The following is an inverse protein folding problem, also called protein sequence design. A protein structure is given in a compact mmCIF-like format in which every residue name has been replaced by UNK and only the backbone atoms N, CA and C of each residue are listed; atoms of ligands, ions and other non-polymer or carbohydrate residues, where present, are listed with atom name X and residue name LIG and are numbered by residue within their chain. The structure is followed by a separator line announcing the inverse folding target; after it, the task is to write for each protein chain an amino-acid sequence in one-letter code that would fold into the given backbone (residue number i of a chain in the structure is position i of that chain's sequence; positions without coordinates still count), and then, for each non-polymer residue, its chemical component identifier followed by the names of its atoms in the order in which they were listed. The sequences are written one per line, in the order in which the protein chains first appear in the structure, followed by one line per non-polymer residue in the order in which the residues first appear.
data_IF_279490262385
#
_entry.id   IF_279490262385
#
_cell.length_a   1.000
_cell.length_b   1.000
_cell.length_c   1.000
_cell.angle_alpha   90.00
_cell.angle_beta   90.00
_cell.angle_gamma   90.00
#
_symmetry.space_group_name_H-M   'P 1'
#
loop_
_entity.id
_entity.type
_entity.pdbx_description
1 polymer ?
#
# COMPACT_ATOMS: atom_id res chain seq x y z
N UNK A 1 15.96 3.17 29.63
CA UNK A 1 14.75 3.91 29.36
C UNK A 1 14.38 4.19 27.81
N UNK A 2 12.94 3.86 27.85
CA UNK A 2 12.67 3.88 26.46
C UNK A 2 12.01 5.05 25.40
N UNK A 3 13.05 6.27 25.26
CA UNK A 3 12.96 7.52 24.43
C UNK A 3 11.59 7.11 23.80
N UNK A 4 10.92 8.37 24.65
CA UNK A 4 9.46 8.80 23.80
C UNK A 4 10.06 9.54 23.08
N UNK A 5 9.55 9.35 21.85
CA UNK A 5 9.54 10.37 20.42
C UNK A 5 8.19 10.45 20.43
N UNK A 6 7.49 11.25 19.30
CA UNK A 6 6.39 12.20 19.32
C UNK A 6 6.31 11.66 17.43
N UNK A 7 6.86 11.58 16.79
CA UNK A 7 6.51 11.60 15.37
C UNK A 7 7.74 10.38 14.97
N UNK A 8 7.46 9.72 13.93
CA UNK A 8 8.28 8.67 13.21
C UNK A 8 9.47 8.89 13.00
N UNK A 9 10.66 8.25 12.02
CA UNK A 9 11.39 8.57 11.37
C UNK A 9 10.81 9.40 10.50
N UNK A 10 11.70 10.22 9.85
CA UNK A 10 11.42 10.88 8.46
C UNK A 10 11.44 9.80 7.38
N UNK A 11 12.44 9.22 7.05
CA UNK A 11 12.73 8.20 6.28
C UNK A 11 11.20 7.41 6.38
N UNK A 12 10.86 6.97 7.52
CA UNK A 12 9.50 6.09 7.56
C UNK A 12 7.95 7.19 7.19
N UNK A 13 7.90 8.16 7.25
CA UNK A 13 7.04 9.34 6.86
C UNK A 13 7.31 9.82 5.02
N UNK A 14 8.32 9.60 4.91
CA UNK A 14 9.01 9.91 3.24
C UNK A 14 7.97 8.56 2.59
N UNK A 15 8.61 7.11 3.35
CA UNK A 15 8.35 6.19 2.46
C UNK A 15 6.83 5.87 3.01
N UNK A 16 5.94 6.17 3.64
CA UNK A 16 4.74 6.19 4.10
C UNK A 16 3.76 6.89 3.15
N UNK A 17 4.39 8.08 2.63
CA UNK A 17 3.63 9.36 1.53
C UNK A 17 3.90 8.79 0.52
N UNK A 18 4.62 8.55 -0.30
CA UNK A 18 5.52 7.83 -1.13
C UNK A 18 4.53 6.35 -1.86
N UNK A 19 4.35 5.41 -0.97
CA UNK A 19 3.74 4.08 -1.24
C UNK A 19 2.06 4.46 -1.16
N UNK A 20 1.88 5.34 -0.24
CA UNK A 20 0.29 5.67 -0.56
C UNK A 20 -0.06 6.05 -1.59
N UNK A 21 0.70 7.23 -2.26
CA UNK A 21 0.70 7.84 -3.81
C UNK A 21 0.47 6.84 -4.79
N UNK A 22 1.81 5.72 -4.81
CA UNK A 22 1.99 4.91 -5.29
C UNK A 22 1.02 3.60 -5.43
N UNK A 23 0.35 2.98 -4.29
CA UNK A 23 -1.02 2.25 -4.18
C UNK A 23 -1.89 3.05 -4.46
N UNK A 24 -2.55 3.97 -4.38
CA UNK A 24 -3.76 4.51 -4.82
C UNK A 24 -3.35 4.65 -6.39
N UNK A 25 -2.13 5.47 -7.23
CA UNK A 25 -2.25 5.33 -8.52
C UNK A 25 -2.06 4.22 -9.41
N UNK A 26 -1.34 2.84 -8.45
CA UNK A 26 -1.80 1.99 -9.26
C UNK A 26 -2.72 0.99 -8.74
N UNK A 27 -4.26 1.27 -8.03
CA UNK A 27 -5.01 1.00 -8.04
C UNK A 27 -5.78 1.10 -9.03
N UNK A 28 -5.66 3.23 -9.57
CA UNK A 28 -6.14 3.49 -10.46
C UNK A 28 -6.10 3.36 -11.57
N UNK A 29 -4.94 3.01 -12.05
CA UNK A 29 -4.49 2.18 -13.50
C UNK A 29 -5.00 0.42 -13.78
N UNK A 30 -5.28 0.09 -12.27
CA UNK A 30 -5.70 -1.46 -12.38
C UNK A 30 -6.98 -1.39 -12.91
N UNK A 31 -7.98 -0.38 -11.91
CA UNK A 31 -9.54 -0.03 -11.88
C UNK A 31 -10.54 0.36 -13.53
N UNK A 32 -8.94 1.89 -13.58
CA UNK A 32 -9.82 2.96 -15.09
C UNK A 32 -9.33 2.40 -16.17
N UNK A 33 -7.88 1.73 -15.90
CA UNK A 33 -7.04 1.97 -17.52
C UNK A 33 -7.23 -0.04 -17.71
N UNK A 34 -6.83 -0.46 -17.09
CA UNK A 34 -6.80 -2.30 -17.44
C UNK A 34 -7.92 -3.23 -17.59
N UNK A 35 -8.72 -2.62 -16.39
CA UNK A 35 -9.79 -3.23 -16.33
C UNK A 35 -11.42 -2.60 -17.36
N UNK A 36 -10.76 -1.03 -18.38
CA UNK A 36 -12.02 -0.85 -18.86
C UNK A 36 -11.11 -1.29 -20.23
N UNK A 37 -10.30 -1.45 -20.65
CA UNK A 37 -9.53 -1.57 -21.91
C UNK A 37 -9.69 -2.77 -22.54
N UNK A 38 -9.97 -3.48 -23.51
CA UNK A 38 -10.26 -4.84 -24.06
C UNK A 38 -8.46 -4.76 -24.03
N UNK A 39 -8.45 -6.59 -24.26
CA UNK A 39 -6.90 -7.04 -24.33
C UNK A 39 -6.83 -7.02 -25.36
N UNK A 40 -7.35 -6.89 -27.09
CA UNK A 40 -6.97 -6.53 -28.03
C UNK A 40 -7.02 -4.65 -28.46
N UNK A 41 -6.21 -4.04 -27.54
CA UNK A 41 -5.96 -2.76 -27.67
C UNK A 41 -4.86 -2.73 -27.58
N UNK A 42 -3.60 -2.22 -28.55
CA UNK A 42 -2.73 -2.63 -28.21
C UNK A 42 -2.06 -1.20 -27.22
N UNK A 43 -2.50 -0.21 -27.02
CA UNK A 43 -2.41 0.33 -25.78
C UNK A 43 -2.24 -0.17 -24.61
N UNK A 44 -2.61 -1.03 -24.61
CA UNK A 44 -3.04 -2.29 -23.06
C UNK A 44 -1.45 -2.57 -22.89
N UNK A 45 -0.94 -2.73 -23.66
CA UNK A 45 0.70 -3.37 -23.68
C UNK A 45 1.51 -2.19 -22.95
N UNK A 46 1.53 -1.33 -23.17
CA UNK A 46 1.82 0.28 -22.27
C UNK A 46 1.50 0.13 -20.47
N UNK A 47 0.58 0.15 -20.47
CA UNK A 47 -0.72 0.70 -19.76
C UNK A 47 0.28 -0.90 -18.26
N UNK A 48 -0.25 -2.04 -19.08
CA UNK A 48 0.69 -3.07 -18.37
C UNK A 48 1.84 -3.13 -17.83
N UNK A 49 2.95 -2.36 -18.99
CA UNK A 49 4.61 -2.04 -18.21
C UNK A 49 4.77 -1.60 -17.14
N UNK A 50 3.59 -0.33 -17.37
CA UNK A 50 3.61 0.47 -15.94
C UNK A 50 2.93 -0.18 -14.80
N UNK A 51 1.81 -0.34 -14.48
CA UNK A 51 1.02 -1.24 -13.47
C UNK A 51 2.39 -2.52 -13.17
N UNK A 52 2.97 -3.68 -13.73
CA UNK A 52 3.69 -4.38 -13.22
C UNK A 52 5.04 -4.10 -12.62
N UNK A 53 5.78 -3.42 -13.68
CA UNK A 53 7.07 -2.31 -12.52
C UNK A 53 6.46 -1.40 -11.33
N UNK A 54 5.61 -0.79 -11.41
CA UNK A 54 4.62 0.09 -10.21
C UNK A 54 4.72 -1.13 -9.07
N UNK A 55 3.81 -2.52 -9.32
CA UNK A 55 3.76 -3.37 -9.03
C UNK A 55 4.90 -3.59 -7.78
N UNK A 56 5.75 -4.09 -8.70
CA UNK A 56 7.75 -4.39 -8.05
C UNK A 56 8.23 -3.44 -7.24
N UNK A 57 8.28 -1.95 -8.07
CA UNK A 57 8.27 -1.23 -6.81
C UNK A 57 7.68 -0.86 -5.70
N UNK A 58 6.71 -0.96 -5.53
CA UNK A 58 6.05 -0.70 -4.58
C UNK A 58 6.30 -1.92 -3.35
N UNK A 59 6.83 -3.63 -3.68
CA UNK A 59 7.12 -4.30 -3.18
C UNK A 59 8.28 -3.78 -2.33
N UNK A 60 9.46 -3.22 -3.50
CA UNK A 60 10.49 -3.37 -2.99
C UNK A 60 10.89 -2.10 -1.95
N UNK A 61 9.70 -1.12 -2.22
CA UNK A 61 9.81 -0.04 -0.93
C UNK A 61 9.48 -0.44 -0.29
N UNK A 62 8.23 -0.97 0.35
CA UNK A 62 7.73 -1.54 0.92
C UNK A 62 8.38 -2.50 2.02
N UNK A 63 9.12 -3.34 1.21
CA UNK A 63 10.16 -4.18 2.59
C UNK A 63 11.30 -3.17 2.76
N UNK A 64 11.68 -2.47 2.18
CA UNK A 64 12.57 -0.94 2.65
C UNK A 64 12.11 -0.51 4.40
N UNK A 65 10.65 -0.10 3.66
CA UNK A 65 9.83 0.42 4.84
C UNK A 65 9.25 -0.36 6.26
N UNK A 66 9.54 -1.94 6.13
CA UNK A 66 9.27 -2.52 7.21
C UNK A 66 10.71 -2.83 7.57
N UNK A 67 11.77 -3.01 7.16
CA UNK A 67 13.39 -3.00 8.02
C UNK A 67 13.44 -1.37 9.02
N UNK A 68 13.27 -0.47 7.75
CA UNK A 68 13.64 0.86 8.86
C UNK A 68 12.41 1.13 9.60
N UNK A 69 11.30 0.82 9.72
CA UNK A 69 10.30 0.28 10.80
C UNK A 69 10.51 -0.43 12.00
N UNK A 70 11.46 -1.68 11.82
CA UNK A 70 12.18 -2.65 12.72
C UNK A 70 13.61 -2.30 13.31
N UNK A 71 14.11 -1.24 12.83
CA UNK A 71 14.82 -0.65 13.05
C UNK A 71 15.09 0.75 13.81
N UNK A 72 13.89 1.50 14.12
CA UNK A 72 13.84 2.85 14.14
C UNK A 72 12.54 2.60 15.52
N UNK A 73 13.13 3.87 16.13
CA UNK A 73 11.76 4.08 17.80
C UNK A 73 10.63 4.55 16.92
N UNK A 74 9.19 4.32 17.62
CA UNK A 74 8.11 4.05 17.60
C UNK A 74 7.47 5.14 18.51
N UNK A 75 6.72 6.06 17.90
CA UNK A 75 5.95 6.80 18.86
C UNK A 75 4.79 5.53 19.94
N UNK A 76 4.56 6.37 21.02
CA UNK A 76 3.58 5.60 22.05
C UNK A 76 2.30 5.44 20.68
N UNK A 77 1.60 3.89 20.75
CA UNK A 77 0.55 3.59 20.34
C UNK A 77 -0.54 4.90 21.08
N UNK A 78 -1.31 5.20 19.70
CA UNK A 78 -2.39 6.12 19.87
C UNK A 78 -3.73 5.45 20.51
N UNK A 79 -4.46 5.79 21.50
CA UNK A 79 -5.82 5.04 22.14
C UNK A 79 -6.46 6.00 21.11
N UNK A 80 -7.94 5.10 21.41
CA UNK A 80 -9.26 5.13 21.06
C UNK A 80 -9.90 5.55 22.25
N UNK A 81 -9.27 5.57 23.32
CA UNK A 81 -10.58 4.75 24.44
C UNK A 81 -11.15 3.77 24.48
N UNK A 82 -10.91 3.12 23.52
CA UNK A 82 -11.90 1.93 23.65
C UNK A 82 -11.24 0.23 23.57
N UNK A 83 -11.18 -0.23 24.38
CA UNK A 83 -10.06 -1.73 24.44
C UNK A 83 -10.34 -2.37 23.11
N UNK A 84 -11.57 -2.65 22.50
CA UNK A 84 -11.47 -3.29 21.70
C UNK A 84 -11.11 -2.67 20.43
N UNK A 85 -11.08 -1.57 19.75
CA UNK A 85 -11.05 -0.97 18.97
C UNK A 85 -9.03 -0.24 18.99
N UNK A 86 -8.50 -0.62 20.05
CA UNK A 86 -7.40 -0.59 20.36
C UNK A 86 -6.12 -2.17 19.78
N UNK A 87 -7.05 -3.05 20.24
CA UNK A 87 -6.60 -4.49 19.88
C UNK A 87 -6.58 -4.76 18.40
N UNK A 88 -7.43 -4.01 17.67
CA UNK A 88 -7.43 -4.31 16.20
C UNK A 88 -6.12 -3.46 15.06
N UNK A 89 -6.50 -2.47 15.84
CA UNK A 89 -5.56 -1.35 15.59
C UNK A 89 -3.90 -1.94 14.50
N UNK A 90 -2.75 -2.80 15.32
CA UNK A 90 -1.70 -3.61 14.78
C UNK A 90 -2.08 -4.29 13.83
N UNK A 91 -3.17 -5.25 13.66
CA UNK A 91 -4.06 -6.19 13.09
C UNK A 91 -3.88 -5.63 11.84
N UNK A 92 -4.79 -4.44 11.41
CA UNK A 92 -4.65 -3.51 10.55
C UNK A 92 -3.40 -3.22 9.69
N UNK A 93 -2.44 -2.66 10.00
CA UNK A 93 -0.84 -2.51 10.16
C UNK A 93 -0.32 -3.59 9.41
N UNK A 94 -0.45 -5.27 10.47
CA UNK A 94 0.28 -6.49 9.66
C UNK A 94 -0.82 -6.42 8.70
N UNK A 95 -1.62 -6.44 8.39
CA UNK A 95 -2.61 -6.63 7.49
C UNK A 95 -2.48 -6.02 5.95
N UNK A 96 -2.04 -4.85 6.17
CA UNK A 96 -1.79 -4.31 4.48
C UNK A 96 -0.63 -4.83 4.06
N UNK A 97 0.90 -4.99 5.47
CA UNK A 97 1.91 -5.78 4.64
C UNK A 97 1.41 -6.91 3.61
N UNK A 98 0.44 -7.95 4.35
CA UNK A 98 0.11 -9.33 4.28
C UNK A 98 -0.55 -9.09 3.05
N UNK A 99 -1.65 -8.32 2.49
CA UNK A 99 -2.82 -7.79 1.83
C UNK A 99 -1.53 -7.45 0.45
N UNK A 100 -0.64 -6.32 0.84
CA UNK A 100 0.51 -6.00 -0.51
C UNK A 100 1.46 -7.20 -1.61
N UNK A 101 1.72 -7.93 -0.53
CA UNK A 101 2.55 -9.31 -0.53
C UNK A 101 1.60 -9.94 -1.39
N UNK A 102 0.33 -10.63 -0.63
CA UNK A 102 -0.51 -11.28 -1.71
C UNK A 102 -0.81 -10.73 -3.19
N UNK A 103 -1.18 -9.17 -3.11
CA UNK A 103 -1.42 -8.63 -4.57
C UNK A 103 -0.38 -8.52 -5.64
N UNK A 104 1.11 -8.18 -4.88
CA UNK A 104 2.08 -8.33 -5.81
C UNK A 104 2.49 -9.98 -6.47
N UNK A 105 2.57 -11.29 -5.40
CA UNK A 105 2.33 -12.37 -5.66
C UNK A 105 1.03 -13.01 -6.81
N UNK A 106 0.31 -12.50 -6.87
CA UNK A 106 -1.04 -12.97 -7.50
C UNK A 106 -0.31 -11.75 -9.17
N UNK A 107 0.05 -10.82 -8.38
CA UNK A 107 -0.04 -9.97 -9.85
C UNK A 107 1.02 -10.77 -10.66
N UNK A 108 2.26 -11.44 -9.78
CA UNK A 108 3.35 -11.98 -10.59
C UNK A 108 3.18 -12.85 -11.23
N UNK A 109 2.50 -13.92 -10.64
CA UNK A 109 1.65 -15.25 -11.24
C UNK A 109 1.04 -15.43 -12.70
N UNK A 110 0.31 -14.28 -12.20
CA UNK A 110 -0.33 -14.28 -13.56
C UNK A 110 0.24 -13.64 -14.70
N UNK A 111 1.52 -12.45 -14.44
CA UNK A 111 2.26 -12.13 -15.35
C UNK A 111 2.87 -13.38 -15.95
N UNK A 112 3.31 -14.28 -15.00
CA UNK A 112 3.98 -15.54 -15.66
C UNK A 112 3.34 -17.12 -16.35
N UNK A 113 1.94 -17.01 -15.77
CA UNK A 113 1.13 -17.68 -16.38
C UNK A 113 0.68 -17.35 -18.14
N UNK A 114 0.91 -16.06 -18.15
CA UNK A 114 0.23 -15.44 -19.49
C UNK A 114 1.52 -15.06 -20.16
N UNK A 115 2.69 -15.20 -20.07
CA UNK A 115 3.77 -15.03 -20.47
C UNK A 115 4.17 -13.51 -20.80
N UNK A 116 3.23 -12.78 -19.54
CA UNK A 116 3.63 -10.97 -19.49
C UNK A 116 4.88 -10.73 -19.89
N UNK A 117 6.08 -11.15 -19.34
CA UNK A 117 7.29 -10.33 -19.52
C UNK A 117 8.21 -10.63 -20.94
N UNK A 118 7.86 -11.67 -21.52
CA UNK A 118 7.81 -11.48 -23.22
C UNK A 118 7.40 -10.40 -24.15
N UNK A 119 5.58 -10.56 -24.34
CA UNK A 119 5.06 -9.65 -24.55
C UNK A 119 4.94 -7.70 -24.03
N UNK A 120 5.28 -7.77 -22.73
CA UNK A 120 5.33 -6.38 -22.04
C UNK A 120 6.69 -5.87 -22.43
N UNK A 121 7.91 -6.63 -21.87
CA UNK A 121 9.31 -6.03 -21.57
C UNK A 121 10.16 -6.33 -23.12
N UNK A 122 10.25 -7.86 -23.49
CA UNK A 122 10.84 -8.19 -24.30
C UNK A 122 10.60 -7.93 -26.13
N UNK A 123 9.02 -7.40 -26.04
CA UNK A 123 8.58 -6.95 -27.06
C UNK A 123 8.46 -8.12 -28.70
N UNK A 124 8.33 -9.24 -27.98
CA UNK A 124 7.97 -10.84 -28.66
C UNK A 124 6.85 -10.51 -29.66
N UNK A 125 5.99 -9.46 -30.01
CA UNK A 125 5.00 -9.47 -30.62
C UNK A 125 3.42 -10.33 -30.48
N UNK A 126 3.93 -11.37 -29.44
CA UNK A 126 2.90 -12.24 -29.60
C UNK A 126 1.58 -11.46 -28.75
N UNK A 127 0.47 -11.99 -28.92
CA UNK A 127 -0.96 -11.29 -28.92
C UNK A 127 -0.97 -11.46 -27.05
N UNK A 128 -1.96 -10.68 -26.36
CA UNK A 128 -2.22 -10.71 -25.56
C UNK A 128 -3.40 -11.99 -25.21
N UNK A 129 -3.52 -12.77 -23.83
CA UNK A 129 -4.74 -13.48 -23.70
C UNK A 129 -5.88 -13.00 -24.19
N UNK A 130 -6.78 -13.59 -24.52
CA UNK A 130 -8.24 -13.10 -24.97
C UNK A 130 -9.04 -12.29 -23.68
N UNK A 131 -8.43 -13.58 -22.26
CA UNK A 131 -9.05 -12.86 -21.08
C UNK A 131 -7.85 -13.25 -20.17
N UNK A 132 -7.92 -12.48 -19.42
CA UNK A 132 -7.03 -12.43 -17.79
C UNK A 132 -8.07 -13.74 -17.05
N UNK A 133 -9.40 -13.55 -17.24
CA UNK A 133 -9.68 -14.08 -15.90
C UNK A 133 -9.85 -15.83 -16.31
N UNK A 134 -9.07 -16.16 -17.05
CA UNK A 134 -8.95 -17.71 -16.91
C UNK A 134 -7.56 -18.04 -16.13
N UNK A 135 -6.73 -16.82 -15.30
CA UNK A 135 -6.01 -17.38 -14.35
C UNK A 135 -6.91 -17.15 -13.13
N UNK A 136 -6.66 -18.03 -12.37
CA UNK A 136 -7.62 -17.73 -11.16
C UNK A 136 -6.55 -16.77 -10.32
N UNK A 137 -5.30 -16.48 -10.27
CA UNK A 137 -4.20 -15.75 -9.63
C UNK A 137 -4.49 -14.16 -10.12
N UNK A 138 -5.11 -13.78 -11.06
CA UNK A 138 -6.09 -12.75 -11.95
C UNK A 138 -7.40 -12.65 -10.87
N UNK A 139 -8.10 -13.31 -10.87
CA UNK A 139 -9.42 -13.14 -9.95
C UNK A 139 -9.20 -12.87 -8.56
N UNK A 140 -8.11 -13.61 -8.27
CA UNK A 140 -7.29 -13.42 -6.79
C UNK A 140 -6.65 -12.01 -6.70
N UNK A 141 -6.70 -11.38 -7.53
CA UNK A 141 -5.47 -10.42 -7.55
C UNK A 141 -6.77 -9.23 -7.13
N UNK A 142 -7.97 -9.38 -8.06
CA UNK A 142 -9.26 -8.79 -8.44
C UNK A 142 -9.84 -8.35 -6.93
N UNK A 143 -10.28 -9.64 -6.43
CA UNK A 143 -10.34 -9.93 -5.13
C UNK A 143 -9.69 -8.68 -3.90
N UNK A 144 -8.42 -9.05 -4.01
CA UNK A 144 -7.45 -8.30 -3.13
C UNK A 144 -7.01 -6.94 -3.54
N UNK A 145 -7.71 -6.81 -4.86
CA UNK A 145 -7.60 -5.13 -5.07
C UNK A 145 -8.66 -4.50 -3.99
N UNK A 146 -10.52 -4.62 -4.18
CA UNK A 146 -11.06 -4.25 -3.40
C UNK A 146 -11.01 -4.54 -1.83
N UNK A 147 -10.09 -5.74 -1.44
CA UNK A 147 -10.23 -5.69 0.22
C UNK A 147 -9.23 -5.01 0.15
N UNK A 148 -8.12 -4.15 -0.19
CA UNK A 148 -7.15 -3.42 -0.40
C UNK A 148 -7.65 -1.85 -0.25
N UNK A 149 -8.39 -1.31 -1.03
CA UNK A 149 -9.44 0.01 -0.82
C UNK A 149 -10.09 0.01 -0.39
N UNK A 150 -11.02 -0.88 0.38
CA UNK A 150 -11.41 -1.26 1.75
C UNK A 150 -10.32 -1.31 2.97
N UNK A 151 -9.74 -1.49 3.05
CA UNK A 151 -8.68 -1.37 4.31
C UNK A 151 -8.15 0.15 3.85
N UNK A 152 -7.75 0.66 2.38
CA UNK A 152 -7.03 1.89 2.83
C UNK A 152 -8.38 2.96 3.08
N UNK A 153 -9.70 2.81 3.23
CA UNK A 153 -10.78 3.86 3.23
C UNK A 153 -10.98 3.71 4.84
N UNK A 154 -10.83 2.57 5.35
CA UNK A 154 -10.71 2.25 6.97
C UNK A 154 -9.77 2.99 7.62
N UNK A 155 -8.71 2.70 6.88
CA UNK A 155 -7.46 3.61 7.76
C UNK A 155 -7.55 5.21 7.03
N UNK A 156 -8.43 5.52 6.57
CA UNK A 156 -8.08 6.70 6.21
C UNK A 156 -9.28 7.21 6.82
N UNK A 157 -10.72 7.05 7.20
CA UNK A 157 -11.64 7.42 8.00
C UNK A 157 -11.12 7.35 9.37
N UNK A 158 -10.48 6.23 10.28
CA UNK A 158 -9.61 6.20 11.27
C UNK A 158 -8.96 7.22 11.70
N UNK A 159 -7.50 7.86 10.63
CA UNK A 159 -6.91 8.73 11.13
C UNK A 159 -7.90 10.08 11.15
N UNK A 160 -8.56 10.08 10.34
CA UNK A 160 -9.70 11.51 10.03
C UNK A 160 -10.29 11.71 11.65
N UNK A 161 -10.65 10.45 11.72
CA UNK A 161 -11.47 10.31 12.76
C UNK A 161 -10.45 10.72 14.54
N UNK A 162 -9.22 10.45 14.03
CA UNK A 162 -8.33 10.98 15.37
C UNK A 162 -8.04 12.24 15.22
N UNK A 163 -7.90 12.98 14.01
CA UNK A 163 -7.59 13.80 13.61
C UNK A 163 -8.86 15.10 14.42
N UNK A 164 -9.90 14.96 14.11
CA UNK A 164 -10.94 15.87 14.11
C UNK A 164 -11.83 15.24 15.29
N UNK A 165 -12.28 14.31 15.29
CA UNK A 165 -12.87 13.49 16.78
C UNK A 165 -12.46 13.33 17.91
N UNK A 166 -11.11 12.65 17.97
CA UNK A 166 -10.09 13.17 19.25
C UNK A 166 -9.40 13.99 19.36
N UNK A 167 -8.88 14.73 18.02
CA UNK A 167 -8.22 15.93 18.44
C UNK A 167 -6.68 15.30 18.76
N UNK A 168 -6.28 14.35 19.07
CA UNK A 168 -5.04 13.66 19.31
C UNK A 168 -3.64 14.26 18.68
N UNK A 169 -3.90 15.05 17.32
CA UNK A 169 -3.07 14.84 16.62
C UNK A 169 -1.81 13.71 16.02
N UNK A 170 -3.17 12.52 15.67
CA UNK A 170 -2.52 11.37 15.11
C UNK A 170 -1.80 11.53 14.01
N UNK A 171 -2.56 12.77 12.91
CA UNK A 171 -1.49 12.84 11.42
C UNK A 171 -0.08 13.27 11.65
N UNK A 172 0.10 14.10 13.04
CA UNK A 172 1.49 14.78 13.27
C UNK A 172 2.16 14.09 13.62
N UNK A 173 2.11 12.80 13.93
CA UNK A 173 3.28 11.97 14.24
C UNK A 173 3.72 11.24 12.84
N UNK A 174 2.87 11.15 11.35
CA UNK A 174 3.34 10.63 9.97
C UNK A 174 3.25 12.11 9.40
N UNK A 175 3.62 13.12 9.91
CA UNK A 175 3.59 14.49 8.85
C UNK A 175 5.15 14.99 8.97
N UNK A 176 5.84 14.87 8.09
CA UNK A 176 7.18 15.84 8.00
C UNK A 176 7.14 16.90 9.12
N UNK A 177 8.83 16.38 9.70
CA UNK A 177 9.41 17.95 10.27
C UNK A 177 9.87 16.97 11.60
N UNK A 178 10.71 17.98 12.60
CA UNK A 178 11.71 17.48 13.40
C UNK A 178 10.95 16.36 14.68
N UNK A 179 12.10 15.83 14.91
CA UNK A 179 11.15 14.68 15.61
C UNK A 179 11.92 15.26 17.19
N UNK A 180 10.33 15.94 17.37
CA UNK A 180 10.77 16.78 18.77
C UNK A 180 10.26 15.53 20.02
N UNK A 181 10.98 15.56 21.45
CA UNK A 181 10.21 14.97 22.56
C UNK A 181 8.83 15.48 22.38
N UNK A 182 7.60 14.49 23.21
CA UNK A 182 6.40 14.84 23.35
C UNK A 182 6.74 16.67 24.09
N UNK A 183 5.81 17.45 23.90
CA UNK A 183 5.48 18.03 24.54
C UNK A 183 5.26 17.62 26.21
N UNK A 184 6.41 18.04 27.18
CA UNK A 184 6.38 18.26 28.69
C UNK A 184 4.71 18.18 28.72
N UNK A 185 4.11 16.94 29.69
CA UNK A 185 2.94 17.51 29.99
C UNK A 185 2.78 18.62 31.21
N UNK A 186 2.77 19.82 30.02
CA UNK A 186 2.59 21.31 31.33
C UNK A 186 1.68 20.96 32.76
N UNK A 187 2.22 20.72 33.67
CA UNK A 187 1.30 20.96 34.71
C UNK A 187 -0.23 20.14 34.91
#
# INVERSE_FOLDING_TARGET
MKTRVFRYHPLLVTLHWLLALLIAGALAVGFFGLAAMPNTDPQKIGILRVHMAGGMLILGLMAIRLIVRMLTAKPARATSGHPSLDRITPLFHYGFYALILAMVATGYATGILAGLPAIVFAGSGAPLPTSFTIYPTRVAHGYLAVVLVGFIALHGVAALYHQLGKKDRLLGRMWFGRRALPPSAEQ
#
